data_IF_147487114155
#
_entry.id   IF_147487114155
#
_cell.length_a   1.000
_cell.length_b   1.000
_cell.length_c   1.000
_cell.angle_alpha   90.00
_cell.angle_beta   90.00
_cell.angle_gamma   90.00
#
_symmetry.space_group_name_H-M   'P 1'
#
loop_
_entity.id
_entity.type
_entity.pdbx_description
1 polymer ?
#
# COMPACT_ATOMS: atom_id res chain seq x y z
N UNK A 1 7.15 13.27 1.48
CA UNK A 1 6.29 13.19 -0.38
C UNK A 1 6.86 11.88 -0.06
N UNK A 2 5.74 11.56 -0.88
CA UNK A 2 6.47 9.79 -1.52
C UNK A 2 6.25 9.98 -2.88
N UNK A 3 7.44 9.15 -4.01
CA UNK A 3 7.29 9.27 -5.70
C UNK A 3 6.98 8.43 -6.29
N UNK A 4 6.31 8.13 -7.21
CA UNK A 4 5.97 6.79 -7.80
C UNK A 4 6.30 6.57 -9.08
N UNK A 5 7.26 6.09 -10.24
CA UNK A 5 7.43 6.13 -11.27
C UNK A 5 5.82 5.49 -12.33
N UNK A 6 5.38 6.18 -13.42
CA UNK A 6 4.28 5.82 -14.04
C UNK A 6 4.12 4.52 -13.92
N UNK A 7 5.47 3.38 -14.41
CA UNK A 7 5.09 2.23 -14.42
C UNK A 7 4.85 1.44 -12.70
N UNK A 8 5.11 2.15 -11.83
CA UNK A 8 4.92 1.37 -10.59
C UNK A 8 2.95 2.05 -10.14
N UNK A 9 2.77 3.17 -10.69
CA UNK A 9 1.13 3.69 -10.37
C UNK A 9 0.48 2.73 -11.32
N UNK A 10 0.78 2.40 -12.41
CA UNK A 10 0.07 1.16 -13.17
C UNK A 10 0.27 -0.05 -13.16
N UNK A 11 1.49 -0.86 -11.97
CA UNK A 11 1.20 -1.75 -12.02
C UNK A 11 0.14 -1.96 -10.62
N UNK A 12 0.12 -0.52 -9.53
CA UNK A 12 -0.89 -0.75 -8.33
C UNK A 12 -2.25 -0.80 -9.14
N UNK A 13 -2.59 0.42 -9.79
CA UNK A 13 -3.95 0.17 -10.66
C UNK A 13 -4.40 -1.29 -11.07
N UNK A 14 -3.43 -1.53 -12.09
CA UNK A 14 -3.89 -3.17 -12.50
C UNK A 14 -4.01 -4.11 -11.20
N UNK A 15 -3.20 -3.97 -10.44
CA UNK A 15 -3.80 -5.08 -8.54
C UNK A 15 -4.97 -4.82 -8.16
N UNK A 16 -5.13 -3.91 -8.30
CA UNK A 16 -6.34 -3.26 -7.99
C UNK A 16 -7.90 -3.88 -8.60
N UNK A 17 -7.54 -3.30 -9.93
CA UNK A 17 -8.29 -4.41 -10.91
C UNK A 17 -8.66 -5.13 -11.14
N UNK A 18 -7.73 -6.26 -11.23
CA UNK A 18 -7.31 -7.45 -11.00
C UNK A 18 -8.28 -8.11 -9.97
N UNK A 19 -8.02 -7.42 -8.58
CA UNK A 19 -8.19 -7.93 -7.62
C UNK A 19 -9.95 -7.86 -7.30
N UNK A 20 -10.45 -6.96 -7.58
CA UNK A 20 -11.53 -6.54 -7.52
C UNK A 20 -12.65 -7.72 -7.91
N UNK A 21 -13.49 -7.90 -6.75
CA UNK A 21 -14.37 -7.16 -5.74
C UNK A 21 -13.47 -7.44 -4.78
N UNK A 22 -12.10 -8.09 -4.24
CA UNK A 22 -10.88 -8.16 -3.22
C UNK A 22 -10.24 -7.00 -3.12
N UNK A 23 -9.70 -7.00 -2.02
CA UNK A 23 -8.93 -6.06 -2.24
C UNK A 23 -7.31 -6.35 -2.09
N UNK A 24 -6.89 -5.69 -3.35
CA UNK A 24 -5.75 -6.11 -3.29
C UNK A 24 -4.44 -5.95 -2.31
N UNK A 25 -3.31 -6.02 -2.05
CA UNK A 25 -2.07 -5.48 -0.90
C UNK A 25 -0.64 -6.10 -1.52
N UNK A 26 0.31 -4.92 -0.96
CA UNK A 26 1.11 -5.50 -1.35
C UNK A 26 2.47 -4.41 -0.48
N UNK A 27 3.55 -4.52 -0.81
CA UNK A 27 4.83 -3.79 0.10
C UNK A 27 5.70 -3.02 -0.87
N UNK A 28 5.71 -1.59 -0.33
CA UNK A 28 6.35 -0.64 -1.57
C UNK A 28 7.90 -0.65 -0.91
N UNK A 29 9.22 -1.62 -1.77
CA UNK A 29 10.58 -0.88 -1.82
C UNK A 29 11.11 -0.20 -2.29
N UNK A 30 11.78 1.04 -1.57
CA UNK A 30 12.16 1.99 -2.25
C UNK A 30 13.76 2.65 -1.32
N UNK A 31 14.27 3.93 -1.50
CA UNK A 31 14.83 5.10 -1.28
C UNK A 31 14.55 6.15 -0.83
N UNK A 32 15.65 6.52 0.19
CA UNK A 32 15.23 8.12 1.34
C UNK A 32 15.11 7.79 2.27
N UNK A 33 15.32 8.56 3.01
CA UNK A 33 14.67 8.88 4.49
C UNK A 33 13.75 10.29 4.51
N UNK A 34 13.33 10.49 6.12
CA UNK A 34 12.80 11.15 6.49
C UNK A 34 11.54 11.81 5.68
N UNK A 35 11.47 12.62 4.90
CA UNK A 35 10.31 13.16 4.30
C UNK A 35 10.29 12.72 3.03
N UNK A 36 11.35 12.66 1.83
CA UNK A 36 10.67 12.24 0.39
C UNK A 36 11.79 11.00 0.51
N UNK A 37 10.93 9.91 0.24
CA UNK A 37 10.87 8.65 -0.26
C UNK A 37 10.62 8.14 -2.08
N UNK A 38 11.24 7.44 -2.39
CA UNK A 38 11.22 7.11 -4.14
C UNK A 38 10.64 5.54 -3.70
N UNK A 39 9.47 5.02 -4.69
CA UNK A 39 9.34 3.86 -4.49
C UNK A 39 10.11 3.09 -5.93
N UNK A 40 10.84 1.97 -5.65
CA UNK A 40 11.63 1.69 -6.69
C UNK A 40 11.39 0.05 -7.32
N UNK A 41 10.62 -0.54 -6.15
CA UNK A 41 10.01 -1.60 -6.62
C UNK A 41 8.92 -2.33 -5.65
N UNK A 42 8.38 -3.16 -6.03
CA UNK A 42 6.90 -3.29 -5.59
C UNK A 42 7.21 -5.37 -4.93
N UNK A 43 6.62 -5.46 -4.54
CA UNK A 43 6.30 -6.63 -3.62
C UNK A 43 4.73 -7.05 -3.50
N UNK A 44 4.11 -7.53 -4.33
CA UNK A 44 2.42 -8.19 -4.73
C UNK A 44 2.35 -9.37 -3.64
N UNK A 45 1.15 -9.28 -2.57
CA UNK A 45 1.06 -10.52 -1.77
C UNK A 45 -0.48 -10.61 -1.78
N UNK A 46 -0.17 -11.99 -2.05
CA UNK A 46 -1.23 -12.91 -1.72
C UNK A 46 -2.36 -12.16 -0.03
N UNK A 47 -3.46 -11.63 -0.43
CA UNK A 47 -4.69 -11.49 1.03
C UNK A 47 -5.04 -12.93 1.64
N UNK A 48 -4.30 -12.47 2.97
CA UNK A 48 -4.35 -13.88 3.59
C UNK A 48 -5.46 -13.64 4.40
N UNK A 49 -6.29 -12.94 4.09
CA UNK A 49 -7.59 -12.81 4.74
C UNK A 49 -8.28 -14.25 4.24
N UNK A 50 -9.57 -14.81 5.09
CA UNK A 50 -10.71 -15.73 4.57
C UNK A 50 -10.85 -15.26 3.22
N UNK A 51 -11.68 -15.83 2.43
CA UNK A 51 -12.47 -15.22 1.08
C UNK A 51 -13.26 -14.34 1.61
N UNK A 52 -14.18 -14.49 2.79
CA UNK A 52 -15.10 -13.88 3.39
C UNK A 52 -14.99 -12.27 3.26
N UNK A 53 -13.49 -12.31 3.67
CA UNK A 53 -13.16 -11.18 4.41
C UNK A 53 -12.53 -10.41 3.31
N UNK A 54 -12.16 -11.14 2.27
CA UNK A 54 -11.02 -10.11 1.44
C UNK A 54 -11.54 -9.10 0.72
N UNK A 55 -12.89 -9.31 0.74
CA UNK A 55 -13.86 -8.44 -0.18
C UNK A 55 -13.24 -6.56 0.13
N UNK A 56 -13.01 -6.89 1.74
CA UNK A 56 -13.13 -5.03 2.24
C UNK A 56 -11.78 -5.18 3.51
N UNK A 57 -11.10 -6.25 3.39
CA UNK A 57 -9.88 -6.57 4.42
C UNK A 57 -8.77 -7.42 3.93
N UNK A 58 -7.66 -6.47 4.38
CA UNK A 58 -6.34 -7.43 4.01
C UNK A 58 -6.06 -8.19 4.55
N UNK A 59 -4.41 -9.09 4.84
CA UNK A 59 -3.62 -9.53 5.90
C UNK A 59 -2.44 -9.73 4.91
N UNK A 60 -1.43 -9.07 5.82
CA UNK A 60 0.05 -9.59 5.26
C UNK A 60 0.60 -9.85 6.55
N UNK A 61 0.80 -11.68 6.38
CA UNK A 61 1.45 -12.25 7.42
C UNK A 61 2.55 -12.01 7.82
N UNK A 62 3.29 -12.46 9.18
CA UNK A 62 4.38 -12.10 9.71
C UNK A 62 5.66 -12.76 8.65
N UNK A 63 5.19 -14.04 7.97
CA UNK A 63 5.98 -14.85 6.96
C UNK A 63 6.38 -13.81 5.79
N UNK A 64 5.32 -13.38 5.39
CA UNK A 64 5.30 -12.57 4.46
C UNK A 64 6.53 -11.26 4.50
N UNK A 65 6.06 -10.71 5.59
CA UNK A 65 6.61 -9.36 5.95
C UNK A 65 8.65 -9.94 6.48
N UNK A 66 8.80 -11.03 6.60
CA UNK A 66 10.17 -11.58 7.05
C UNK A 66 10.82 -11.61 5.23
N UNK A 67 10.08 -12.37 4.20
CA UNK A 67 10.46 -12.33 3.40
C UNK A 67 10.69 -11.35 2.36
N UNK A 68 9.43 -10.18 2.57
CA UNK A 68 9.71 -8.68 2.21
C UNK A 68 11.11 -7.72 2.49
N UNK A 69 11.69 -8.56 3.92
CA UNK A 69 12.54 -7.83 4.37
C UNK A 69 13.90 -8.17 3.65
N UNK A 70 13.92 -9.55 3.18
CA UNK A 70 15.17 -10.39 3.07
C UNK A 70 15.28 -9.97 1.47
N UNK A 71 13.81 -9.69 0.76
CA UNK A 71 13.92 -9.61 -0.56
C UNK A 71 14.97 -7.71 -0.79
N UNK A 72 14.53 -7.02 0.12
CA UNK A 72 14.65 -5.57 0.07
C UNK A 72 16.08 -5.78 0.29
N UNK A 73 16.89 -6.73 1.09
CA UNK A 73 18.58 -6.48 1.59
C UNK A 73 18.80 -6.98 0.03
N UNK A 74 18.47 -7.99 -0.93
CA UNK A 74 19.00 -8.65 -1.83
C UNK A 74 19.06 -7.18 -2.81
N UNK A 75 18.05 -6.18 -3.01
CA UNK A 75 17.94 -5.41 -3.93
C UNK A 75 18.55 -4.24 -3.27
N UNK A 76 19.11 -3.97 -2.14
CA UNK A 76 19.73 -3.20 -1.05
C UNK A 76 18.87 -1.49 -1.20
N UNK A 77 17.57 -2.01 -0.88
CA UNK A 77 16.29 -0.82 -1.08
C UNK A 77 16.04 -1.49 0.40
N UNK A 78 14.80 -0.42 1.01
CA UNK A 78 14.16 -0.46 1.84
C UNK A 78 12.71 -0.79 2.15
N UNK A 79 11.95 -1.05 3.19
CA UNK A 79 11.00 -1.36 3.04
C UNK A 79 10.06 0.14 3.00
N UNK A 80 9.68 0.62 2.86
CA UNK A 80 9.14 1.98 2.64
C UNK A 80 7.66 2.17 3.14
N UNK A 81 7.05 1.02 2.74
CA UNK A 81 5.73 0.91 3.16
C UNK A 81 4.70 0.25 2.64
N UNK A 82 3.17 0.40 2.33
CA UNK A 82 2.63 -0.59 2.15
C UNK A 82 1.37 -0.44 0.62
N UNK A 83 0.90 -0.72 0.18
CA UNK A 83 -0.48 -1.18 -0.50
C UNK A 83 -1.63 -1.51 -0.65
N UNK A 84 -2.73 -1.01 -0.58
CA UNK A 84 -3.74 -1.91 -0.46
C UNK A 84 -5.06 -1.16 -1.41
N UNK A 85 -6.08 -1.73 -1.59
CA UNK A 85 -7.01 -0.53 -2.57
C UNK A 85 -8.78 -1.51 -1.67
N UNK A 86 -9.39 -0.31 -1.76
CA UNK A 86 -10.62 -0.07 -1.41
C UNK A 86 -11.90 -0.16 -2.23
N UNK A 87 -12.15 -1.80 -2.60
CA UNK A 87 -13.59 -1.97 -3.52
C UNK A 87 -14.72 -0.98 -3.14
N UNK A 88 -15.27 -0.30 -3.73
CA UNK A 88 -15.87 0.59 -3.80
C UNK A 88 -16.04 1.88 -2.59
N UNK A 89 -15.24 2.14 -2.08
CA UNK A 89 -14.66 2.33 -0.73
C UNK A 89 -14.20 3.87 -1.01
N UNK A 90 -14.23 5.20 -0.15
CA UNK A 90 -13.57 5.88 -0.72
C UNK A 90 -12.12 6.08 -0.24
N UNK A 91 -10.66 6.48 -1.05
CA UNK A 91 -9.16 6.01 -0.93
C UNK A 91 -8.68 7.14 0.19
N UNK A 92 -9.48 6.43 1.84
CA UNK A 92 -9.18 7.53 2.59
C UNK A 92 -9.07 6.14 4.24
N UNK A 93 -8.07 6.53 4.75
CA UNK A 93 -7.74 4.72 6.08
C UNK A 93 -9.32 4.61 6.89
N UNK A 94 -9.53 3.62 7.15
CA UNK A 94 -10.59 3.13 7.89
C UNK A 94 -10.15 2.53 8.92
N UNK A 95 -11.15 1.97 10.18
CA UNK A 95 -10.84 2.01 11.52
C UNK A 95 -9.84 0.63 11.60
N UNK A 96 -10.32 -0.53 10.54
CA UNK A 96 -9.90 -1.13 10.52
C UNK A 96 -7.83 -1.27 9.68
N UNK A 97 -8.26 -0.39 9.31
CA UNK A 97 -6.59 0.36 8.63
C UNK A 97 -5.86 0.92 9.69
N UNK A 98 -6.28 1.75 10.67
CA UNK A 98 -5.72 2.28 11.21
C UNK A 98 -5.10 1.78 12.67
N UNK A 99 -6.21 0.41 12.83
CA UNK A 99 -5.96 -0.28 14.25
C UNK A 99 -4.74 -1.24 14.02
N UNK A 100 -4.35 -1.96 12.64
CA UNK A 100 -3.44 -2.69 11.56
C UNK A 100 -2.66 -2.01 11.09
N UNK A 101 -2.36 -0.88 11.33
CA UNK A 101 -0.95 -0.02 10.33
C UNK A 101 0.15 -0.09 11.41
N UNK A 102 1.41 0.46 10.55
CA UNK A 102 2.52 0.92 12.00
C UNK A 102 2.65 2.18 11.14
N UNK A 103 3.33 2.90 12.39
CA UNK A 103 3.73 4.18 11.97
C UNK A 103 5.05 4.10 11.22
N UNK A 104 5.72 5.59 10.28
CA UNK A 104 6.86 5.41 9.99
C UNK A 104 6.86 4.71 8.89
N UNK A 105 5.63 4.47 8.08
CA UNK A 105 5.67 4.03 6.70
C UNK A 105 4.61 4.29 5.99
N UNK A 106 4.14 4.40 4.71
CA UNK A 106 3.86 5.16 3.32
C UNK A 106 2.62 4.35 3.78
N UNK A 107 1.51 4.39 3.60
CA UNK A 107 0.00 3.52 3.12
C UNK A 107 -0.62 3.93 2.07
N UNK A 108 -0.34 3.22 0.48
CA UNK A 108 -1.29 3.36 -0.47
C UNK A 108 -2.41 3.16 -0.12
N UNK A 109 -3.25 4.00 -0.69
CA UNK A 109 -4.87 3.57 -1.01
C UNK A 109 -5.44 3.96 -2.32
N UNK A 110 -5.57 2.53 -3.36
CA UNK A 110 -6.45 3.16 -3.87
C UNK A 110 -8.00 2.52 -4.59
N UNK A 111 -8.48 3.67 -4.61
CA UNK A 111 -10.07 3.34 -5.13
C UNK A 111 -10.46 2.80 -6.02
N UNK A 112 -11.33 1.36 -5.76
CA UNK A 112 -11.52 0.78 -7.02
C UNK A 112 -13.24 0.73 -7.11
N UNK A 113 -13.60 1.28 -8.37
CA UNK A 113 -15.10 1.56 -7.78
C UNK A 113 -15.97 0.89 -9.36
N UNK A 114 -16.78 -0.08 -8.95
CA UNK A 114 -16.67 -1.25 -9.99
C UNK A 114 -16.21 -1.86 -10.89
N UNK A 115 -14.98 -2.10 -9.92
CA UNK A 115 -13.43 -2.53 -11.31
C UNK A 115 -13.03 -1.15 -11.94
N UNK A 116 -13.20 -0.07 -11.97
CA UNK A 116 -12.44 1.03 -11.92
C UNK A 116 -11.25 1.12 -11.32
N UNK A 117 -10.03 1.21 -11.32
CA UNK A 117 -9.60 1.75 -10.80
C UNK A 117 -9.72 3.78 -10.64
N UNK A 118 -9.38 4.51 -9.81
CA UNK A 118 -9.83 5.74 -9.51
C UNK A 118 -8.74 6.40 -8.91
N UNK A 119 -9.42 7.02 -8.14
CA UNK A 119 -8.15 8.19 -7.06
C UNK A 119 -7.04 7.34 -6.07
N UNK A 120 -6.15 7.64 -6.05
CA UNK A 120 -4.67 6.98 -5.14
C UNK A 120 -4.47 7.98 -4.34
N UNK A 121 -4.17 7.75 -3.23
CA UNK A 121 -3.68 8.81 -2.21
C UNK A 121 -2.97 7.95 -1.39
N UNK A 122 -2.16 8.76 -0.56
CA UNK A 122 -1.13 8.30 0.39
C UNK A 122 -1.38 9.15 1.85
N UNK A 123 -0.87 7.98 2.68
CA UNK A 123 -1.03 8.13 4.18
C UNK A 123 0.01 7.79 5.55
N UNK A 124 0.18 8.68 6.54
CA UNK A 124 1.39 8.30 7.47
C UNK A 124 0.24 8.38 8.80
N UNK A 125 0.48 6.79 9.23
CA UNK A 125 -0.30 6.84 11.06
C UNK A 125 1.00 7.52 12.25
N UNK A 126 0.03 9.02 12.58
CA UNK A 126 0.84 9.59 13.56
C UNK A 126 1.19 8.97 14.59
N UNK A 127 2.40 8.90 15.39
CA UNK A 127 3.24 8.22 16.86
C UNK A 127 1.68 7.91 17.44
N UNK A 128 1.00 8.69 17.69
CA UNK A 128 -0.12 8.83 18.65
C UNK A 128 -0.91 7.58 18.28
N UNK A 129 -0.71 7.06 17.29
CA UNK A 129 -1.86 5.99 16.79
C UNK A 129 -3.43 6.36 16.69
N UNK A 130 -3.56 7.64 16.54
CA UNK A 130 -4.60 8.46 16.45
C UNK A 130 -5.74 8.64 15.33
N UNK A 131 -4.93 8.88 14.31
CA UNK A 131 -5.33 9.29 13.13
C UNK A 131 -4.18 8.99 12.06
N UNK A 132 -4.29 8.97 10.46
CA UNK A 132 -3.57 9.52 10.16
C UNK A 132 -3.36 10.98 9.16
N UNK A 133 -2.12 11.26 8.64
CA UNK A 133 -2.22 12.67 7.80
C UNK A 133 -1.98 11.81 6.69
N UNK A 134 -2.77 12.85 5.62
CA UNK A 134 -2.19 12.56 4.49
C UNK A 134 -1.10 13.33 4.13
N UNK A 135 -0.55 12.57 3.03
CA UNK A 135 0.63 12.64 2.69
C UNK A 135 0.96 12.88 0.90
N UNK A 136 1.90 14.07 0.41
CA UNK A 136 2.04 14.31 -0.75
C UNK A 136 2.55 13.22 -1.38
N UNK A 137 1.71 12.15 -2.61
CA UNK A 137 1.86 12.03 -3.39
C UNK A 137 2.24 12.44 -4.98
N UNK A 138 3.41 12.05 -5.52
CA UNK A 138 3.65 12.47 -6.76
C UNK A 138 4.23 11.37 -7.93
N UNK A 139 3.63 11.53 -8.69
CA UNK A 139 3.53 10.56 -9.91
C UNK A 139 4.50 11.21 -11.34
N UNK A 140 5.67 10.23 -11.37
CA UNK A 140 6.65 10.33 -12.29
C UNK A 140 6.47 10.07 -13.59
N UNK A 141 6.27 10.45 -14.97
CA UNK A 141 6.33 9.98 -16.62
C UNK A 141 7.14 9.21 -16.27
#
# INVERSE_FOLDING_TARGET
MLVLSKTIETEIREAGAKAYPNECCGILFGTGDGEDQVVRSLRPIVNARESGEQYHRFLITAEEMMAAELEARKLALDIVGFYHSHPDHPAAPSEYDRDHALPFYHYIILRVAQGEPEEMTDWRLRLSREAFDAEELEIEP
#
